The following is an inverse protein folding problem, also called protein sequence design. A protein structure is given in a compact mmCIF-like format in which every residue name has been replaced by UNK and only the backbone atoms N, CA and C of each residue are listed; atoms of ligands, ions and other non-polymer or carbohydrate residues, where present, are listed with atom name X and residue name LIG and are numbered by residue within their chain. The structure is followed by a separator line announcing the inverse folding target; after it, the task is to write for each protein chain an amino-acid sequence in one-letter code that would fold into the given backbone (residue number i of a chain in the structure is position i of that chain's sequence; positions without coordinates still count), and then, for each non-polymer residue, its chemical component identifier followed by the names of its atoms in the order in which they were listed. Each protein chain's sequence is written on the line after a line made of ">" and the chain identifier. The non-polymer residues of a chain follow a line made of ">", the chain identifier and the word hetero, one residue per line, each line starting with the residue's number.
data_IF_856727306562
#
_entry.id   IF_856727306562
#
_cell.length_a   1.000
_cell.length_b   1.000
_cell.length_c   1.000
_cell.angle_alpha   90.00
_cell.angle_beta   90.00
_cell.angle_gamma   90.00
#
_symmetry.space_group_name_H-M   'P 1'
#
loop_
_entity.id
_entity.type
_entity.pdbx_description
1 polymer ?
#
# COMPACT_ATOMS: atom_id res chain seq x y z
N UNK A 1 4.94 -3.95 -4.88
CA UNK A 1 6.21 -3.60 -5.10
C UNK A 1 6.44 -4.33 -6.61
N UNK A 2 6.40 -3.55 -7.31
CA UNK A 2 6.83 -3.95 -9.06
C UNK A 2 8.18 -3.83 -9.47
N UNK A 3 9.14 -3.27 -8.77
CA UNK A 3 10.41 -2.92 -9.39
C UNK A 3 11.13 -4.91 -9.00
N UNK A 4 12.81 -4.43 -9.30
CA UNK A 4 12.70 -5.92 -9.25
C UNK A 4 12.98 -7.52 -10.13
N UNK A 5 12.41 -8.26 -9.47
CA UNK A 5 11.76 -9.32 -10.04
C UNK A 5 10.94 -9.03 -10.90
N UNK A 6 10.15 -8.20 -10.45
CA UNK A 6 8.88 -8.47 -11.01
C UNK A 6 9.01 -7.11 -12.48
N UNK A 7 9.77 -6.15 -12.47
CA UNK A 7 10.04 -5.85 -13.47
C UNK A 7 10.76 -6.25 -14.63
N UNK A 8 11.80 -7.16 -13.84
CA UNK A 8 12.55 -8.06 -14.98
C UNK A 8 11.68 -9.04 -15.96
N UNK A 9 10.61 -9.10 -15.58
CA UNK A 9 9.41 -9.99 -16.26
C UNK A 9 9.22 -9.21 -17.05
N UNK A 10 8.88 -8.04 -16.60
CA UNK A 10 7.72 -6.84 -17.67
C UNK A 10 8.47 -7.10 -18.66
N UNK A 11 7.57 -6.62 -20.51
CA UNK A 11 7.85 -5.89 -21.77
C UNK A 11 9.31 -4.99 -21.38
N UNK A 12 9.80 -3.73 -20.82
CA UNK A 12 10.79 -3.09 -20.60
C UNK A 12 11.34 -2.82 -19.41
N UNK A 13 12.16 -4.15 -19.21
CA UNK A 13 12.86 -4.55 -17.71
C UNK A 13 14.35 -3.34 -17.61
N UNK A 14 13.89 -2.27 -16.51
CA UNK A 14 14.99 -1.24 -16.27
C UNK A 14 16.68 -2.66 -16.18
N UNK A 15 17.96 -2.22 -15.96
CA UNK A 15 19.36 -3.00 -15.87
C UNK A 15 18.82 -3.37 -14.96
N UNK A 16 19.20 -5.40 -14.90
CA UNK A 16 18.76 -5.92 -13.83
C UNK A 16 19.90 -5.68 -12.53
N UNK A 17 20.91 -4.71 -12.28
CA UNK A 17 21.98 -4.09 -11.52
C UNK A 17 21.60 -3.84 -10.49
N UNK A 18 21.29 -4.21 -8.98
CA UNK A 18 20.74 -4.13 -8.12
C UNK A 18 22.28 -3.75 -6.80
N UNK A 19 21.96 -3.62 -5.60
CA UNK A 19 23.06 -2.93 -4.94
C UNK A 19 22.62 -3.44 -3.55
N UNK A 20 22.06 -4.44 -3.41
CA UNK A 20 21.84 -5.19 -2.06
C UNK A 20 22.97 -6.57 -1.80
N UNK A 21 22.99 -6.43 -0.54
CA UNK A 21 24.42 -7.16 -0.03
C UNK A 21 24.50 -8.58 -0.42
N UNK A 22 23.44 -9.41 -1.03
CA UNK A 22 23.27 -10.20 -1.12
C UNK A 22 23.26 -10.68 -2.76
N UNK A 23 22.33 -10.35 -2.97
CA UNK A 23 22.15 -10.47 -4.63
C UNK A 23 22.61 -9.27 -5.37
N UNK A 24 23.61 -9.47 -6.81
CA UNK A 24 23.71 -8.29 -7.45
C UNK A 24 22.44 -8.21 -8.82
N UNK A 25 21.65 -9.18 -9.12
CA UNK A 25 20.80 -9.10 -10.27
C UNK A 25 19.49 -9.40 -9.29
N UNK A 26 18.59 -8.35 -10.14
CA UNK A 26 17.26 -8.63 -9.89
C UNK A 26 16.74 -10.07 -10.64
N UNK A 27 17.72 -10.21 -11.72
CA UNK A 27 17.18 -11.88 -12.73
C UNK A 27 17.39 -13.00 -11.65
N UNK A 28 17.96 -12.43 -9.93
CA UNK A 28 18.06 -13.71 -9.24
C UNK A 28 17.01 -13.80 -8.37
N UNK A 29 15.77 -13.18 -8.19
CA UNK A 29 14.45 -12.88 -7.61
C UNK A 29 13.33 -13.69 -8.59
N UNK A 30 13.87 -13.73 -9.80
CA UNK A 30 13.01 -14.22 -11.14
C UNK A 30 13.51 -15.86 -10.49
N UNK A 31 14.77 -16.10 -10.28
CA UNK A 31 15.26 -17.48 -10.31
C UNK A 31 14.95 -17.82 -8.77
N UNK A 32 14.92 -17.42 -7.67
CA UNK A 32 14.00 -17.93 -6.48
C UNK A 32 12.96 -17.99 -7.05
N UNK A 33 11.82 -17.22 -7.52
CA UNK A 33 10.13 -17.76 -8.24
C UNK A 33 10.14 -18.84 -8.78
N UNK A 34 11.39 -18.94 -9.49
CA UNK A 34 10.97 -20.33 -10.66
C UNK A 34 11.10 -20.92 -9.97
N UNK A 35 12.27 -21.34 -9.13
CA UNK A 35 12.59 -22.59 -8.20
C UNK A 35 11.47 -23.13 -7.31
N UNK A 36 10.64 -22.12 -7.23
CA UNK A 36 9.53 -22.43 -5.90
C UNK A 36 8.38 -22.94 -6.74
N UNK A 37 8.00 -21.75 -7.68
CA UNK A 37 6.61 -22.31 -8.20
C UNK A 37 6.68 -22.75 -9.65
N UNK A 38 7.98 -22.60 -10.49
CA UNK A 38 7.93 -23.24 -11.78
C UNK A 38 8.26 -21.93 -12.67
N UNK A 39 8.46 -22.04 -13.88
CA UNK A 39 8.71 -21.29 -14.73
C UNK A 39 7.46 -19.97 -14.75
N UNK A 40 8.23 -18.58 -14.90
CA UNK A 40 7.48 -17.56 -15.40
C UNK A 40 7.67 -16.97 -16.96
N UNK A 41 6.57 -16.74 -17.73
CA UNK A 41 6.65 -16.29 -18.90
C UNK A 41 7.69 -15.33 -18.81
N UNK A 42 8.63 -15.07 -20.26
CA UNK A 42 8.89 -14.03 -20.59
C UNK A 42 8.86 -13.26 -21.83
N UNK A 43 9.05 -12.22 -21.69
CA UNK A 43 8.02 -11.18 -21.12
C UNK A 43 6.97 -11.74 -20.56
N UNK A 44 5.73 -11.28 -20.04
CA UNK A 44 4.43 -11.45 -19.37
C UNK A 44 3.63 -9.96 -19.70
N UNK A 45 2.54 -10.12 -19.99
CA UNK A 45 1.35 -8.99 -20.36
C UNK A 45 1.36 -7.95 -18.85
N UNK A 46 1.06 -6.92 -19.30
CA UNK A 46 1.24 -6.02 -18.18
C UNK A 46 0.05 -6.24 -17.22
N UNK A 47 -1.14 -7.10 -17.27
CA UNK A 47 -1.95 -7.59 -16.65
C UNK A 47 -1.41 -8.74 -15.76
N UNK A 48 -0.54 -9.25 -16.01
CA UNK A 48 -0.51 -10.88 -15.05
C UNK A 48 0.02 -10.55 -14.18
N UNK A 49 0.42 -9.66 -13.26
CA UNK A 49 0.47 -9.69 -11.97
C UNK A 49 -0.42 -9.34 -11.15
N UNK A 50 -1.61 -8.99 -11.90
CA UNK A 50 -2.82 -8.73 -11.48
C UNK A 50 -3.60 -10.22 -10.91
N UNK A 51 -3.63 -11.10 -12.06
CA UNK A 51 -4.32 -12.04 -12.12
C UNK A 51 -5.83 -12.36 -11.47
N UNK A 52 -5.90 -13.08 -10.48
CA UNK A 52 -7.15 -13.06 -10.18
C UNK A 52 -7.84 -11.74 -9.25
N UNK A 53 -7.13 -11.44 -9.05
CA UNK A 53 -7.48 -9.90 -8.49
C UNK A 53 -8.24 -9.12 -9.66
N UNK A 54 -8.12 -8.97 -10.87
CA UNK A 54 -8.72 -8.58 -12.17
C UNK A 54 -10.46 -8.79 -12.03
N UNK A 55 -10.25 -9.70 -12.27
CA UNK A 55 -12.17 -11.02 -11.92
C UNK A 55 -12.65 -10.19 -10.71
N UNK A 56 -11.79 -9.87 -9.35
CA UNK A 56 -12.86 -9.42 -8.33
C UNK A 56 -12.68 -7.97 -8.49
N UNK A 57 -12.04 -7.39 -8.93
CA UNK A 57 -12.33 -5.67 -9.49
C UNK A 57 -13.66 -6.01 -10.25
N UNK A 58 -13.56 -6.38 -11.16
CA UNK A 58 -14.45 -6.46 -12.28
C UNK A 58 -15.99 -6.90 -11.59
N UNK A 59 -16.16 -8.02 -10.44
CA UNK A 59 -16.97 -8.59 -9.46
C UNK A 59 -17.71 -7.26 -8.71
N UNK A 60 -16.83 -6.65 -7.74
CA UNK A 60 -17.12 -5.84 -6.75
C UNK A 60 -17.40 -4.30 -7.30
N UNK A 61 -16.97 -3.91 -8.21
CA UNK A 61 -16.88 -2.14 -8.88
C UNK A 61 -16.53 -1.20 -7.83
N UNK A 62 -15.48 -1.61 -7.48
CA UNK A 62 -15.26 -0.28 -5.96
C UNK A 62 -15.07 1.05 -6.75
N UNK A 63 -15.75 1.85 -5.78
CA UNK A 63 -16.25 3.04 -6.38
C UNK A 63 -14.57 4.04 -6.60
N UNK A 64 -13.49 3.59 -6.13
CA UNK A 64 -12.22 3.88 -6.02
C UNK A 64 -10.99 2.39 -5.63
N UNK A 65 -9.98 2.96 -6.69
CA UNK A 65 -8.87 1.74 -6.38
C UNK A 65 -7.61 2.34 -6.00
N UNK A 66 -7.40 1.96 -4.36
CA UNK A 66 -5.97 2.91 -3.96
C UNK A 66 -5.35 2.17 -3.55
N UNK A 67 -3.93 2.36 -4.00
CA UNK A 67 -3.20 1.43 -3.47
C UNK A 67 -1.98 2.26 -2.91
N UNK A 68 -0.53 1.76 -1.87
CA UNK A 68 0.64 2.06 -1.81
C UNK A 68 1.74 1.68 -2.59
N UNK A 69 2.22 2.83 -3.59
CA UNK A 69 3.07 2.37 -4.37
C UNK A 69 4.57 2.57 -3.90
N UNK A 70 4.92 1.55 -3.32
CA UNK A 70 6.10 1.21 -2.92
C UNK A 70 7.59 1.29 -3.64
N UNK A 71 7.54 1.88 -4.95
CA UNK A 71 8.32 1.48 -6.07
C UNK A 71 8.59 2.91 -6.49
N UNK A 72 9.90 3.29 -6.98
CA UNK A 72 9.91 4.17 -7.80
C UNK A 72 10.41 3.75 -8.78
N UNK A 73 9.34 4.86 -10.04
CA UNK A 73 8.96 4.30 -11.53
C UNK A 73 10.27 5.50 -12.20
N UNK A 74 11.41 5.24 -12.86
CA UNK A 74 12.66 5.92 -13.11
C UNK A 74 13.35 5.18 -13.72
N UNK A 75 14.42 5.92 -14.62
CA UNK A 75 15.57 5.20 -15.46
C UNK A 75 17.02 5.75 -14.94
N UNK A 76 16.85 6.81 -13.84
CA UNK A 76 17.72 6.71 -13.19
C UNK A 76 18.42 6.08 -12.33
N UNK A 77 19.59 6.13 -12.27
CA UNK A 77 20.98 4.79 -11.92
C UNK A 77 21.55 5.20 -11.21
N UNK A 78 21.35 5.86 -10.10
CA UNK A 78 22.38 6.67 -8.62
C UNK A 78 21.23 6.25 -7.07
N UNK A 79 21.67 4.86 -7.04
CA UNK A 79 20.68 4.90 -5.90
C UNK A 79 21.50 5.24 -4.50
N UNK A 80 20.42 5.71 -3.68
CA UNK A 80 20.71 6.00 -2.22
C UNK A 80 21.00 4.91 -1.62
N UNK A 81 22.12 5.56 -1.16
CA UNK A 81 23.26 4.15 -0.12
C UNK A 81 22.33 3.46 0.64
N UNK A 82 21.07 2.64 0.46
CA UNK A 82 20.50 1.98 1.65
C UNK A 82 20.42 0.06 1.08
N UNK A 83 19.87 -0.76 1.69
CA UNK A 83 19.81 -1.96 1.71
C UNK A 83 19.35 -2.61 0.37
N UNK A 84 17.97 -2.31 -0.16
CA UNK A 84 17.52 -2.47 -0.71
C UNK A 84 16.95 -1.15 -1.80
N UNK A 85 16.82 -1.36 -2.72
CA UNK A 85 16.17 0.12 -3.81
C UNK A 85 15.17 -0.72 -4.86
N UNK A 86 13.65 -0.21 -4.59
CA UNK A 86 12.84 -0.76 -5.67
C UNK A 86 13.19 0.37 -7.24
N UNK A 87 12.77 -0.30 -8.25
CA UNK A 87 12.95 1.00 -9.55
C UNK A 87 12.33 -0.30 -10.46
N UNK A 88 11.16 0.26 -11.15
CA UNK A 88 10.00 0.09 -12.24
C UNK A 88 10.63 0.95 -13.35
N UNK A 89 10.72 0.34 -14.52
CA UNK A 89 11.02 1.00 -15.99
C UNK A 89 9.37 1.87 -15.79
N UNK A 90 9.69 3.04 -16.59
CA UNK A 90 8.38 4.19 -16.80
C UNK A 90 7.40 3.49 -18.02
N UNK A 91 8.49 2.83 -18.56
CA UNK A 91 7.63 2.22 -19.85
C UNK A 91 6.43 0.51 -19.64
N UNK A 92 6.94 0.62 -18.02
CA UNK A 92 5.88 -0.60 -17.10
C UNK A 92 4.72 0.02 -16.44
N UNK A 93 4.58 1.30 -16.66
CA UNK A 93 3.55 1.83 -15.78
C UNK A 93 2.24 1.40 -16.35
N UNK A 94 2.19 0.53 -17.34
CA UNK A 94 0.43 0.16 -18.30
C UNK A 94 0.35 -1.12 -17.07
N UNK A 95 1.40 -1.69 -16.56
CA UNK A 95 0.74 -2.39 -15.82
C UNK A 95 -0.70 -1.92 -14.48
N UNK A 96 0.09 -0.60 -14.08
CA UNK A 96 -0.98 0.23 -12.63
C UNK A 96 -2.40 -0.09 -13.57
N UNK A 97 -2.04 0.83 -15.00
CA UNK A 97 -3.46 1.01 -15.60
C UNK A 97 -4.50 -0.62 -16.20
N UNK A 98 -3.92 -1.53 -15.96
CA UNK A 98 -4.36 -2.59 -16.48
C UNK A 98 -5.38 -3.17 -15.52
N UNK A 99 -4.94 -2.76 -14.04
CA UNK A 99 -6.14 -2.99 -13.10
C UNK A 99 -6.54 -1.80 -12.27
N UNK A 100 -6.77 -0.71 -13.70
CA UNK A 100 -7.21 0.64 -13.18
C UNK A 100 -7.11 1.35 -12.11
N UNK A 101 -6.00 1.48 -11.94
CA UNK A 101 -5.87 1.65 -10.65
C UNK A 101 -5.98 3.47 -10.82
N UNK A 102 -6.68 4.18 -9.47
CA UNK A 102 -7.01 5.36 -9.44
C UNK A 102 -6.17 6.18 -8.65
N UNK A 103 -5.85 5.96 -7.32
CA UNK A 103 -4.31 6.76 -6.96
C UNK A 103 -3.38 5.57 -6.35
N UNK A 104 -2.16 6.06 -6.35
CA UNK A 104 -1.43 5.74 -5.61
C UNK A 104 -0.74 6.53 -4.52
N UNK A 105 -0.33 6.39 -3.66
CA UNK A 105 0.13 6.89 -2.32
C UNK A 105 1.24 6.20 -2.46
N UNK A 106 2.70 7.38 -2.45
CA UNK A 106 3.69 7.80 -2.22
C UNK A 106 4.85 7.70 -0.83
N UNK A 107 4.27 7.91 -0.01
CA UNK A 107 4.70 8.38 1.11
C UNK A 107 5.28 7.23 1.70
N UNK A 108 6.25 6.76 1.57
CA UNK A 108 6.88 5.51 1.88
C UNK A 108 8.42 5.41 1.74
N UNK A 109 9.31 4.61 2.21
CA UNK A 109 10.52 4.25 2.58
C UNK A 109 11.20 3.91 1.26
N UNK A 110 10.91 3.88 -0.44
CA UNK A 110 11.35 3.20 -1.19
C UNK A 110 10.70 4.92 -2.62
N UNK A 111 10.22 5.66 -2.48
CA UNK A 111 10.09 6.49 -4.06
C UNK A 111 10.96 7.15 -4.10
N UNK A 112 11.59 7.75 -2.98
CA UNK A 112 13.22 8.11 -3.22
C UNK A 112 14.28 7.10 -3.10
N UNK A 113 14.33 5.91 -3.36
CA UNK A 113 15.08 4.66 -4.11
C UNK A 113 16.60 5.17 -4.82
N UNK A 114 15.86 6.57 -5.64
CA UNK A 114 16.46 6.73 -6.83
C UNK A 114 16.97 8.48 -6.83
N UNK A 115 17.26 8.95 -5.70
CA UNK A 115 17.37 10.58 -4.98
C UNK A 115 15.84 11.16 -5.91
N UNK A 116 16.19 12.37 -5.97
CA UNK A 116 14.64 13.02 -5.82
C UNK A 116 14.52 13.41 -7.24
N UNK A 117 15.19 13.14 -8.41
CA UNK A 117 14.74 12.80 -9.76
C UNK A 117 14.15 11.73 -9.82
N UNK A 118 14.46 10.35 -9.54
CA UNK A 118 13.42 9.54 -9.31
C UNK A 118 12.04 9.32 -8.62
N UNK A 119 11.93 10.35 -7.74
CA UNK A 119 10.68 10.48 -6.91
C UNK A 119 9.57 11.61 -8.60
N UNK A 120 10.03 12.39 -8.85
CA UNK A 120 9.71 13.30 -9.58
C UNK A 120 9.34 12.20 -10.91
N UNK A 121 10.25 11.69 -11.62
CA UNK A 121 9.70 10.78 -12.63
C UNK A 121 8.97 10.23 -12.19
N UNK A 122 8.57 9.52 -10.74
CA UNK A 122 7.29 8.76 -10.85
C UNK A 122 5.98 9.53 -10.42
N UNK A 123 6.10 10.65 -10.15
CA UNK A 123 5.37 11.35 -10.13
C UNK A 123 4.61 11.87 -11.53
N UNK A 124 5.62 12.15 -12.20
CA UNK A 124 5.75 12.24 -13.88
C UNK A 124 5.02 11.14 -14.58
N UNK A 125 5.08 10.35 -14.27
CA UNK A 125 5.02 8.86 -15.13
C UNK A 125 3.25 8.82 -14.60
N UNK A 126 3.27 8.22 -13.39
CA UNK A 126 1.85 8.55 -12.94
C UNK A 126 0.72 9.53 -13.34
N UNK A 127 1.03 10.62 -13.65
CA UNK A 127 -0.15 11.73 -13.98
C UNK A 127 -0.19 11.97 -15.49
N UNK A 128 1.00 11.39 -16.29
CA UNK A 128 1.34 11.14 -17.78
C UNK A 128 0.62 10.21 -18.09
N UNK A 129 -0.36 9.13 -17.11
CA UNK A 129 -1.20 7.92 -16.92
C UNK A 129 -2.56 8.33 -16.57
N UNK A 130 -3.26 9.28 -15.91
CA UNK A 130 -3.86 9.58 -15.37
C UNK A 130 -4.35 9.01 -13.93
N UNK A 131 -3.10 8.40 -13.32
CA UNK A 131 -2.88 7.84 -11.92
C UNK A 131 -2.77 9.22 -10.99
N UNK A 132 -3.94 9.55 -10.00
CA UNK A 132 -3.94 10.34 -9.02
C UNK A 132 -2.61 9.98 -7.79
N UNK A 133 -2.02 10.97 -7.51
CA UNK A 133 -0.50 10.43 -6.28
C UNK A 133 -1.18 11.39 -4.98
N UNK A 134 -0.84 10.75 -4.26
CA UNK A 134 -0.74 11.22 -2.36
C UNK A 134 0.58 11.58 -1.56
N UNK A 135 0.67 12.11 -1.02
CA UNK A 135 1.93 11.46 -0.11
C UNK A 135 3.32 12.29 -0.05
N UNK A 136 3.73 12.17 -1.63
CA UNK A 136 4.81 12.63 -2.19
C UNK A 136 4.54 13.76 -3.29
N UNK A 137 5.33 14.63 -3.32
CA UNK A 137 5.48 15.96 -4.36
C UNK A 137 6.71 16.63 -4.46
N UNK A 138 6.71 17.65 -5.63
CA UNK A 138 7.95 18.52 -5.50
C UNK A 138 8.32 19.67 -4.72
N UNK A 139 7.31 19.86 -4.25
CA UNK A 139 7.59 20.58 -3.01
C UNK A 139 6.50 20.38 -1.67
N UNK A 140 6.67 20.32 -0.52
CA UNK A 140 5.65 20.37 1.12
C UNK A 140 4.48 20.90 0.42
N UNK A 141 4.21 21.71 -0.31
CA UNK A 141 2.45 22.14 -0.67
C UNK A 141 1.70 20.55 -1.17
N UNK A 142 2.67 20.21 -2.74
CA UNK A 142 2.09 18.95 -3.30
C UNK A 142 2.02 17.86 -2.59
N UNK A 143 2.96 17.59 -1.55
CA UNK A 143 3.28 16.17 -0.75
C UNK A 143 2.10 15.97 -0.03
N UNK A 144 1.52 16.81 0.71
CA UNK A 144 0.23 17.32 2.20
C UNK A 144 -0.77 17.08 1.18
N UNK A 145 -1.06 17.64 -0.08
CA UNK A 145 -2.35 17.48 -0.74
C UNK A 145 -2.57 16.41 -1.03
N UNK A 146 -4.30 16.56 -1.10
CA UNK A 146 -4.80 15.10 -1.09
C UNK A 146 -5.12 14.50 -2.85
N UNK A 147 -5.18 13.55 -2.75
CA UNK A 147 -5.84 12.90 -4.25
C UNK A 147 -6.81 13.21 -4.28
N UNK A 148 -7.77 13.49 -5.26
CA UNK A 148 -9.12 13.64 -5.03
C UNK A 148 -9.61 12.57 -5.86
N UNK A 149 -10.63 11.60 -5.89
CA UNK A 149 -11.36 10.90 -7.05
C UNK A 149 -12.67 11.72 -6.42
N UNK A 150 -13.05 11.59 -7.53
CA UNK A 150 -14.70 11.82 -8.13
C UNK A 150 -15.59 10.29 -8.54
N UNK A 151 -16.80 10.25 -7.42
CA UNK A 151 -17.34 9.29 -7.63
C UNK A 151 -18.24 9.12 -7.74
N UNK A 152 -19.51 8.15 -8.10
CA UNK A 152 -20.91 8.42 -8.05
C UNK A 152 -21.82 8.78 -6.77
N UNK A 153 -20.75 8.89 -6.13
CA UNK A 153 -21.85 9.19 -4.56
C UNK A 153 -21.08 10.66 -3.88
N UNK A 154 -20.11 11.23 -4.15
CA UNK A 154 -19.00 12.48 -3.80
C UNK A 154 -17.99 12.21 -3.89
N UNK A 155 -17.15 12.69 -3.18
CA UNK A 155 -15.29 13.05 -3.36
C UNK A 155 -15.14 12.22 -2.20
N UNK A 156 -13.73 11.34 -2.84
CA UNK A 156 -13.03 10.64 -1.47
C UNK A 156 -11.46 11.46 -1.77
N UNK A 157 -11.33 11.99 -0.51
CA UNK A 157 -10.01 12.65 -0.55
C UNK A 157 -8.90 11.49 0.32
N UNK A 158 -7.67 11.26 -0.82
CA UNK A 158 -6.17 10.63 -0.22
C UNK A 158 -5.65 11.45 -0.23
N UNK A 159 -5.33 11.13 1.36
CA UNK A 159 -3.91 11.78 1.89
C UNK A 159 -2.96 10.74 2.22
N UNK A 160 -1.59 10.78 2.01
CA UNK A 160 -0.66 9.89 2.25
C UNK A 160 0.58 10.73 3.25
N UNK A 161 1.07 9.95 4.32
CA UNK A 161 1.99 10.39 5.14
C UNK A 161 2.62 9.12 5.36
N UNK A 162 3.90 9.59 5.93
CA UNK A 162 4.95 8.74 6.05
C UNK A 162 5.35 8.63 7.55
N UNK A 163 5.68 7.46 8.28
CA UNK A 163 6.43 8.06 9.80
C UNK A 163 8.10 7.19 9.43
N UNK A 164 8.54 7.95 10.56
CA UNK A 164 10.12 8.00 10.87
C UNK A 164 10.23 6.50 11.36
N UNK A 165 9.13 5.80 12.15
CA UNK A 165 9.09 4.55 12.19
C UNK A 165 9.60 3.56 11.49
N UNK A 166 8.53 3.98 9.91
CA UNK A 166 9.45 2.70 8.90
C UNK A 166 10.63 3.22 8.13
N UNK A 167 11.34 3.28 8.63
CA UNK A 167 12.78 3.94 8.12
C UNK A 167 13.18 4.96 7.40
N UNK A 168 11.88 5.81 6.72
CA UNK A 168 11.76 7.39 6.38
C UNK A 168 12.50 8.04 6.87
N UNK A 169 14.48 8.52 6.23
CA UNK A 169 15.24 9.41 7.27
C UNK A 169 14.21 10.80 6.90
N UNK A 170 14.73 11.47 8.07
CA UNK A 170 14.11 12.88 7.74
C UNK A 170 14.66 13.98 6.53
N UNK A 171 15.99 13.44 5.61
CA UNK A 171 16.30 14.26 4.37
C UNK A 171 15.01 13.87 3.40
N UNK A 172 14.55 12.61 3.60
CA UNK A 172 13.21 12.67 2.34
C UNK A 172 12.57 13.61 2.65
N UNK A 173 11.88 14.09 3.46
CA UNK A 173 10.59 15.37 3.64
C UNK A 173 11.08 16.69 2.68
N UNK A 174 9.51 16.43 2.37
CA UNK A 174 9.61 17.65 1.28
C UNK A 174 9.56 19.03 1.60
N UNK A 175 10.33 19.95 0.89
CA UNK A 175 10.57 21.31 1.40
C UNK A 175 9.93 22.09 0.63
N UNK A 176 9.67 23.36 0.74
CA UNK A 176 8.79 24.22 -0.09
C UNK A 176 9.52 24.62 -1.52
N UNK A 177 11.08 23.57 -1.78
CA UNK A 177 11.28 24.10 -2.92
C UNK A 177 12.17 22.67 -3.59
N UNK A 178 11.65 21.44 -2.87
CA UNK A 178 11.90 19.99 -2.50
C UNK A 178 11.78 19.26 -2.99
N UNK A 179 11.55 18.39 -3.95
CA UNK A 179 10.55 16.78 -3.71
C UNK A 179 11.01 16.42 -2.87
N UNK A 180 10.16 15.33 -2.10
CA UNK A 180 10.32 14.65 -1.55
C UNK A 180 8.86 14.02 -1.00
N UNK A 181 8.34 13.34 0.69
CA UNK A 181 7.70 12.79 1.49
C UNK A 181 6.73 13.86 1.92
N UNK A 182 5.79 13.61 2.68
CA UNK A 182 4.72 14.38 3.71
C UNK A 182 5.10 13.47 4.61
N UNK A 183 6.35 13.87 5.67
CA UNK A 183 7.02 13.00 6.71
C UNK A 183 6.12 13.53 7.97
N UNK A 184 5.92 12.69 8.97
CA UNK A 184 5.83 13.04 10.13
C UNK A 184 6.89 12.53 10.99
N UNK A 185 6.73 13.92 11.81
CA UNK A 185 8.11 14.08 12.96
C UNK A 185 7.58 12.94 13.55
N UNK A 186 7.01 12.75 14.63
CA UNK A 186 6.42 11.17 14.99
C UNK A 186 4.55 11.03 15.27
N UNK A 187 4.11 9.84 15.93
CA UNK A 187 2.95 9.86 16.12
C UNK A 187 2.33 10.01 17.07
N UNK A 188 2.36 11.61 17.75
CA UNK A 188 1.91 12.29 18.46
C UNK A 188 0.67 13.29 18.35
N UNK A 189 -0.46 13.14 19.89
CA UNK A 189 -1.50 13.94 19.18
C UNK A 189 -1.19 14.74 19.06
N UNK A 190 -0.22 15.76 18.92
CA UNK A 190 0.31 16.95 18.52
C UNK A 190 -0.08 16.59 17.03
N UNK A 191 1.08 16.44 16.72
CA UNK A 191 1.05 15.86 15.20
C UNK A 191 0.16 15.26 14.79
N UNK A 192 -0.71 14.04 15.08
CA UNK A 192 -2.18 14.30 14.93
C UNK A 192 -3.34 15.41 14.43
N UNK A 193 -3.30 16.23 15.69
CA UNK A 193 -4.01 17.43 15.60
C UNK A 193 -3.53 18.16 14.45
N UNK A 194 -2.19 18.56 14.27
CA UNK A 194 -1.93 19.27 13.22
C UNK A 194 -2.14 19.26 12.00
N UNK A 195 -2.24 17.29 11.54
CA UNK A 195 -2.58 16.73 10.46
C UNK A 195 -3.98 16.80 10.10
N UNK A 196 -4.92 16.56 11.03
CA UNK A 196 -6.10 16.49 11.30
C UNK A 196 -6.85 17.75 11.52
N UNK A 197 -6.06 19.22 11.47
CA UNK A 197 -6.62 20.21 11.31
C UNK A 197 -6.28 20.65 9.66
N UNK A 198 -5.42 20.26 9.28
CA UNK A 198 -5.18 20.30 7.69
C UNK A 198 -5.98 19.38 6.90
N UNK A 199 -6.20 18.31 7.42
CA UNK A 199 -7.30 17.80 6.74
C UNK A 199 -8.75 18.48 6.87
N UNK A 200 -9.09 18.62 8.05
CA UNK A 200 -10.39 19.35 7.99
C UNK A 200 -10.42 20.68 7.12
N UNK A 201 -9.52 21.52 6.69
CA UNK A 201 -9.80 22.62 5.89
C UNK A 201 -9.70 22.60 4.74
N UNK A 202 -9.61 20.72 4.15
CA UNK A 202 -9.09 20.75 2.68
C UNK A 202 -10.73 20.14 2.21
N UNK A 203 -11.38 19.69 2.98
CA UNK A 203 -12.05 18.90 3.51
C UNK A 203 -13.44 19.92 3.01
N UNK A 204 -14.68 18.89 2.57
CA UNK A 204 -16.00 19.25 2.39
C UNK A 204 -17.25 18.85 2.77
N UNK A 205 -18.14 19.43 2.93
CA UNK A 205 -19.24 18.43 3.34
C UNK A 205 -19.42 17.35 2.24
N UNK A 206 -19.54 15.82 2.91
CA UNK A 206 -19.85 14.44 2.19
C UNK A 206 -18.83 14.12 1.80
N UNK A 207 -17.74 14.88 1.93
CA UNK A 207 -16.29 13.84 0.79
C UNK A 207 -16.09 12.79 2.31
N UNK A 208 -15.40 11.77 1.62
CA UNK A 208 -15.13 10.74 2.72
C UNK A 208 -13.29 11.02 3.06
N UNK A 209 -12.65 10.88 3.52
CA UNK A 209 -11.25 10.96 3.97
C UNK A 209 -10.67 10.07 4.26
N UNK A 210 -9.38 9.42 3.28
CA UNK A 210 -8.76 8.20 3.63
C UNK A 210 -7.14 8.71 4.23
N UNK A 211 -6.79 8.29 5.07
CA UNK A 211 -5.03 8.54 5.48
C UNK A 211 -4.67 7.25 4.94
N UNK A 212 -3.51 7.36 4.35
CA UNK A 212 -2.71 6.14 4.01
C UNK A 212 -1.51 6.57 4.82
N UNK A 213 -0.93 5.94 5.59
CA UNK A 213 -0.17 5.94 6.79
C UNK A 213 1.12 4.69 6.48
N UNK A 214 2.97 5.46 5.75
CA UNK A 214 3.66 3.98 6.15
C UNK A 214 4.20 4.21 7.51
N UNK A 215 3.90 3.26 8.14
CA UNK A 215 4.62 3.13 9.77
C UNK A 215 5.11 1.94 10.30
N UNK A 216 5.85 1.91 11.43
CA UNK A 216 6.24 1.08 12.25
C UNK A 216 7.68 0.10 11.25
N UNK A 217 8.03 -0.94 11.98
CA UNK A 217 8.75 -1.60 11.32
C UNK A 217 8.05 -2.85 10.49
N UNK A 218 9.46 -3.52 9.55
CA UNK A 218 8.70 -4.62 8.67
C UNK A 218 9.10 -5.59 9.86
N UNK A 219 7.85 -6.58 9.31
CA UNK A 219 7.58 -7.47 10.63
C UNK A 219 7.40 -7.46 11.90
N UNK A 220 6.19 -8.17 12.15
CA UNK A 220 5.76 -8.41 13.93
C UNK A 220 4.32 -8.10 13.61
N UNK A 221 3.25 -8.70 14.52
CA UNK A 221 2.39 -8.51 14.36
C UNK A 221 1.93 -6.98 15.62
N UNK A 222 2.90 -6.91 16.68
CA UNK A 222 2.51 -5.80 17.57
C UNK A 222 2.16 -4.23 17.28
N UNK A 223 0.69 -3.85 17.58
CA UNK A 223 0.40 -2.87 17.52
C UNK A 223 1.22 -1.53 17.76
N UNK A 224 2.14 -0.88 18.35
CA UNK A 224 2.72 0.15 19.30
C UNK A 224 1.49 1.57 19.36
N UNK A 225 1.46 1.44 20.75
CA UNK A 225 0.76 2.03 21.57
C UNK A 225 0.11 3.84 20.74
N UNK A 226 1.18 4.26 20.35
CA UNK A 226 1.10 5.62 19.62
C UNK A 226 1.19 5.52 18.58
N UNK A 227 0.55 4.56 17.53
CA UNK A 227 0.11 4.04 16.65
C UNK A 227 -1.29 4.07 16.52
N UNK A 228 -1.88 3.33 17.51
CA UNK A 228 -3.49 3.78 18.12
C UNK A 228 -3.94 4.82 18.52
N UNK A 229 -3.17 5.62 19.50
CA UNK A 229 -3.17 6.92 19.73
C UNK A 229 -3.80 7.88 18.44
N UNK A 230 -2.47 7.96 17.88
CA UNK A 230 -2.57 8.61 16.74
C UNK A 230 -3.85 8.63 15.64
N UNK A 231 -4.32 7.18 15.26
CA UNK A 231 -5.19 6.87 14.59
C UNK A 231 -6.49 7.02 15.69
N UNK A 232 -6.94 7.09 16.55
CA UNK A 232 -8.16 7.61 17.53
C UNK A 232 -8.31 8.82 17.39
N UNK A 233 -6.88 9.59 17.44
CA UNK A 233 -7.14 11.13 17.60
C UNK A 233 -7.79 11.68 16.31
N UNK A 234 -7.01 11.43 15.06
CA UNK A 234 -7.62 11.23 13.76
C UNK A 234 -9.04 11.34 13.90
N UNK A 235 -9.92 10.15 14.36
CA UNK A 235 -10.93 9.64 13.93
C UNK A 235 -12.03 10.67 14.81
N UNK A 236 -11.24 10.65 16.04
CA UNK A 236 -11.96 11.36 17.10
C UNK A 236 -12.24 13.12 16.72
N UNK A 237 -11.23 13.66 16.16
CA UNK A 237 -11.31 14.77 15.40
C UNK A 237 -11.66 14.80 13.96
N UNK A 238 -12.76 13.77 13.62
CA UNK A 238 -13.22 13.77 12.56
C UNK A 238 -12.71 13.71 11.73
N UNK A 239 -11.02 14.06 11.28
CA UNK A 239 -10.83 14.40 10.71
C UNK A 239 -10.72 13.04 9.30
N UNK A 240 -10.32 11.72 9.61
CA UNK A 240 -10.46 10.56 8.96
C UNK A 240 -11.58 9.72 9.24
N UNK A 241 -12.07 9.27 7.63
CA UNK A 241 -12.80 8.26 7.60
C UNK A 241 -12.17 6.55 7.54
N UNK A 242 -10.79 6.61 6.75
CA UNK A 242 -10.45 4.94 6.70
C UNK A 242 -8.98 5.17 7.31
N UNK A 243 -8.22 4.62 8.03
CA UNK A 243 -6.55 4.33 7.93
C UNK A 243 -6.48 3.55 7.32
N UNK A 244 -5.57 3.50 6.20
CA UNK A 244 -4.86 2.47 5.73
C UNK A 244 -3.08 2.65 5.59
N UNK A 245 -2.73 1.79 6.61
CA UNK A 245 -1.71 1.48 7.44
C UNK A 245 -0.88 0.59 6.56
N UNK A 246 0.27 0.47 6.11
CA UNK A 246 1.06 -0.39 5.67
C UNK A 246 2.66 -0.32 6.05
N UNK A 247 3.73 -0.34 5.56
CA UNK A 247 5.29 -0.79 5.77
C UNK A 247 5.25 -2.44 6.71
N UNK A 248 4.38 -3.36 6.93
CA UNK A 248 4.66 -4.56 7.79
C UNK A 248 4.70 -5.44 7.25
N UNK A 249 4.74 -5.71 5.84
CA UNK A 249 4.82 -7.04 4.70
C UNK A 249 3.96 -7.70 4.64
N UNK A 250 3.19 -8.02 5.62
CA UNK A 250 2.08 -8.89 6.09
C UNK A 250 1.04 -8.17 6.69
N UNK A 251 -0.49 -8.72 6.83
CA UNK A 251 -1.77 -8.36 7.21
C UNK A 251 -1.88 -8.24 8.66
N UNK A 252 -1.87 -7.01 9.31
CA UNK A 252 -1.82 -6.67 10.78
C UNK A 252 -3.41 -6.91 11.61
N UNK A 253 -3.27 -6.67 12.91
CA UNK A 253 -4.95 -6.63 13.35
C UNK A 253 -6.03 -5.20 12.62
N UNK A 254 -6.57 -5.59 12.62
CA UNK A 254 -8.19 -4.90 12.04
C UNK A 254 -8.73 -3.95 13.08
N UNK A 255 -9.19 -3.17 13.44
CA UNK A 255 -10.07 -2.42 14.17
C UNK A 255 -11.06 -1.44 13.73
N UNK A 256 -12.24 -1.60 14.26
CA UNK A 256 -13.70 -0.81 13.87
C UNK A 256 -13.67 -0.10 14.63
N UNK A 257 -13.23 1.33 15.14
CA UNK A 257 -13.24 2.28 16.17
C UNK A 257 -14.41 3.52 15.33
N UNK A 258 -15.23 3.71 16.40
CA UNK A 258 -16.46 4.44 16.26
C UNK A 258 -17.15 4.37 14.75
N UNK A 259 -17.34 3.24 14.26
CA UNK A 259 -17.36 2.47 13.42
C UNK A 259 -16.82 3.26 11.45
N UNK A 260 -15.32 3.20 12.26
CA UNK A 260 -14.68 3.81 11.01
C UNK A 260 -13.38 3.23 11.23
N UNK A 261 -12.70 2.14 9.81
CA UNK A 261 -12.15 1.08 9.58
C UNK A 261 -10.62 1.72 10.19
N UNK A 262 -9.73 0.93 10.70
CA UNK A 262 -8.17 1.07 11.28
C UNK A 262 -7.31 0.18 9.98
N UNK A 263 -6.94 -0.09 9.26
CA UNK A 263 -5.94 -1.22 8.48
C UNK A 263 -4.38 -0.42 9.65
N UNK A 264 -4.33 -1.75 10.41
CA UNK A 264 -2.68 -0.91 11.22
C UNK A 264 -1.63 -1.38 9.88
N UNK A 265 -1.98 -2.40 9.15
CA UNK A 265 -0.99 -3.04 8.61
C UNK A 265 -1.42 -4.27 7.37
N UNK A 266 -1.73 -3.62 6.38
CA UNK A 266 -2.43 -4.36 4.77
C UNK A 266 -1.37 -5.15 4.28
N UNK A 267 0.19 -5.30 4.83
CA UNK A 267 0.68 -6.17 3.89
C UNK A 267 1.13 -6.19 2.29
N UNK A 268 1.72 -6.86 1.80
CA UNK A 268 2.27 -6.83 0.63
C UNK A 268 0.94 -7.53 -0.18
N UNK A 269 0.63 -6.63 -1.16
CA UNK A 269 -0.21 -6.90 -2.12
C UNK A 269 0.46 -7.64 -3.39
N UNK A 270 1.39 -7.12 -4.18
CA UNK A 270 2.47 -7.68 -5.43
C UNK A 270 3.74 -7.34 -4.70
N UNK A 271 4.12 -8.13 -4.84
CA UNK A 271 6.05 -8.67 -4.38
C UNK A 271 7.02 -9.64 -5.29
N UNK A 272 7.90 -9.52 -5.54
CA UNK A 272 8.92 -10.16 -5.54
C UNK A 272 9.30 -11.53 -4.58
N UNK A 273 8.90 -11.77 -3.54
CA UNK A 273 9.17 -12.71 -2.16
C UNK A 273 9.25 -14.20 -2.36
N UNK A 274 8.77 -14.30 -3.43
CA UNK A 274 8.45 -15.74 -3.65
C UNK A 274 10.05 -16.65 -3.84
N UNK A 275 10.95 -17.41 -3.01
CA UNK A 275 12.18 -18.02 -2.46
C UNK A 275 12.58 -17.91 -1.48
N UNK A 276 12.16 -16.34 -1.19
CA UNK A 276 13.40 -15.49 0.33
C UNK A 276 12.73 -16.59 1.48
N UNK A 277 13.39 -16.67 2.05
CA UNK A 277 13.10 -17.48 3.56
C UNK A 277 13.42 -16.25 4.23
N UNK A 278 13.63 -17.40 5.67
CA UNK A 278 13.17 -16.72 7.18
C UNK A 278 12.16 -15.51 7.77
N UNK A 279 10.67 -15.84 7.19
CA UNK A 279 9.98 -15.24 7.31
C UNK A 279 8.66 -15.91 7.31
N UNK A 280 8.57 -17.23 6.82
CA UNK A 280 7.66 -18.06 6.14
C UNK A 280 6.11 -17.81 7.54
N UNK A 281 6.66 -18.02 9.04
CA UNK A 281 5.19 -17.45 9.85
C UNK A 281 4.50 -16.19 9.66
N UNK A 282 4.90 -15.35 9.00
CA UNK A 282 3.80 -14.38 8.01
C UNK A 282 3.24 -14.87 7.11
N UNK A 283 3.96 -15.43 6.62
CA UNK A 283 2.92 -15.99 5.26
C UNK A 283 2.99 -14.70 4.30
N UNK A 284 4.28 -14.35 4.05
CA UNK A 284 3.70 -12.94 2.85
C UNK A 284 3.89 -13.48 1.52
N UNK A 285 3.86 -15.00 0.88
CA UNK A 285 2.35 -15.69 -0.19
C UNK A 285 1.35 -14.76 -0.25
N UNK A 286 0.69 -14.70 1.23
CA UNK A 286 -0.72 -14.20 1.34
C UNK A 286 -1.05 -12.94 1.35
N UNK A 287 -1.87 -12.52 0.20
CA UNK A 287 -2.36 -11.06 -0.15
C UNK A 287 -3.78 -10.64 0.52
N UNK A 288 -4.44 -9.35 0.61
CA UNK A 288 -5.75 -9.34 0.94
C UNK A 288 -5.84 -8.24 0.45
N UNK A 289 -6.88 -7.94 -1.10
CA UNK A 289 -8.00 -6.89 -0.83
C UNK A 289 -8.79 -6.47 0.08
N UNK A 290 -8.96 -5.40 -0.08
CA UNK A 290 -9.64 -4.88 0.96
C UNK A 290 -10.76 -3.66 0.73
N UNK A 291 -11.81 -3.91 1.18
CA UNK A 291 -13.29 -3.73 0.39
C UNK A 291 -14.21 -3.21 1.60
N UNK A 292 -13.47 -1.91 2.20
CA UNK A 292 -14.47 -1.00 3.13
C UNK A 292 -16.14 -0.44 2.34
N UNK A 293 -17.34 -0.71 2.69
CA UNK A 293 -18.36 0.14 1.92
C UNK A 293 -18.66 1.15 2.92
N UNK A 294 -18.80 2.16 3.08
CA UNK A 294 -19.05 3.55 3.78
C UNK A 294 -20.52 3.75 3.14
N UNK A 295 -21.26 4.59 4.28
CA UNK A 295 -22.28 4.94 4.15
C UNK A 295 -21.78 6.42 3.71
N UNK A 296 -22.27 7.56 2.44
CA UNK A 296 -21.82 8.76 2.11
C UNK A 296 -22.22 9.77 2.80
N UNK A 297 -23.52 9.58 4.06
CA UNK A 297 -23.82 10.52 4.50
C UNK A 297 -23.27 10.35 6.33
N UNK A 298 -23.26 9.67 6.70
CA UNK A 298 -22.83 9.09 8.01
C UNK A 298 -21.32 8.97 7.91
N UNK A 299 -20.65 8.17 6.85
CA UNK A 299 -19.46 8.62 6.67
C UNK A 299 -18.70 7.24 7.59
N UNK A 300 -19.33 6.38 8.39
CA UNK A 300 -19.43 5.39 8.64
C UNK A 300 -19.49 4.37 8.08
N UNK A 301 -18.78 3.20 8.33
CA UNK A 301 -18.75 1.83 7.79
C UNK A 301 -19.77 0.66 7.82
N UNK A 302 -20.21 0.92 6.37
CA UNK A 302 -21.73 -0.34 6.98
C UNK A 302 -20.91 -1.86 6.88
N UNK A 303 -19.75 -2.04 5.46
CA UNK A 303 -19.28 -3.46 5.74
C UNK A 303 -18.06 -3.47 5.22
N UNK A 304 -17.16 -4.13 6.21
CA UNK A 304 -15.82 -4.60 5.41
C UNK A 304 -15.45 -5.92 5.06
N UNK A 305 -15.10 -6.47 3.71
CA UNK A 305 -15.02 -7.27 3.54
C UNK A 305 -13.89 -7.71 2.82
N UNK A 306 -12.46 -8.95 3.02
CA UNK A 306 -11.56 -8.78 2.63
C UNK A 306 -11.82 -10.31 1.61
N UNK A 307 -10.59 -9.83 0.68
CA UNK A 307 -10.79 -11.45 -0.72
C UNK A 307 -9.13 -11.81 -0.65
N UNK A 308 -8.97 -12.86 0.27
CA UNK A 308 -7.42 -13.64 0.05
C UNK A 308 -7.49 -13.81 -0.90
N UNK A 309 -6.09 -13.44 -1.40
CA UNK A 309 -5.59 -14.01 -2.59
C UNK A 309 -3.67 -14.82 -2.38
N UNK A 310 -3.25 -15.61 -3.09
CA UNK A 310 -1.99 -16.01 -2.76
C UNK A 310 -1.14 -15.60 -3.90
N UNK A 311 0.38 -15.23 -4.07
CA UNK A 311 1.02 -14.80 -4.61
C UNK A 311 1.59 -16.15 -5.22
N UNK A 312 1.88 -16.52 -6.30
CA UNK A 312 2.94 -17.71 -7.25
C UNK A 312 3.35 -17.46 -8.01
N UNK A 313 4.54 -17.60 -8.76
CA UNK A 313 4.84 -17.00 -10.04
C UNK A 313 4.68 -15.19 -10.70
N UNK A 314 5.23 -14.60 -9.67
CA UNK A 314 4.48 -13.06 -9.83
C UNK A 314 3.62 -12.96 -10.14
N UNK A 315 2.08 -13.52 -9.49
CA UNK A 315 0.91 -13.34 -10.31
C UNK A 315 0.01 -13.76 -8.92
N UNK A 316 -1.32 -13.02 -8.80
CA UNK A 316 -2.29 -13.40 -7.90
C UNK A 316 -3.22 -14.22 -8.08
N UNK A 317 -3.29 -15.58 -7.32
CA UNK A 317 -3.98 -16.16 -7.71
C UNK A 317 -5.30 -16.45 -6.43
N UNK A 318 -6.19 -16.56 -6.57
CA UNK A 318 -7.13 -17.30 -5.62
C UNK A 318 -7.13 -17.98 -4.27
N UNK A 319 -6.66 -17.70 -3.20
CA UNK A 319 -6.34 -18.65 -1.83
C UNK A 319 -7.16 -19.81 -2.08
N UNK A 320 -6.18 -20.88 -1.57
CA UNK A 320 -7.10 -21.92 -1.09
C UNK A 320 -7.83 -21.88 0.29
N UNK A 321 -8.89 -22.89 0.55
CA UNK A 321 -9.58 -22.85 1.26
C UNK A 321 -9.02 -22.65 2.65
N UNK A 322 -7.42 -24.03 2.15
CA UNK A 322 -6.29 -23.47 3.47
C UNK A 322 -6.09 -22.39 4.00
N UNK A 323 -5.66 -21.60 2.85
CA UNK A 323 -5.27 -20.43 2.67
C UNK A 323 -5.50 -19.19 3.47
N UNK A 324 -7.23 -19.44 3.20
CA UNK A 324 -8.26 -18.17 3.41
C UNK A 324 -8.46 -18.55 5.00
N UNK A 325 -8.47 -20.00 5.11
CA UNK A 325 -8.57 -20.37 6.92
C UNK A 325 -7.45 -19.83 7.68
N UNK A 326 -6.07 -20.28 7.62
CA UNK A 326 -5.13 -19.45 7.81
C UNK A 326 -4.97 -17.84 8.08
N UNK A 327 -5.13 -17.09 7.26
CA UNK A 327 -5.45 -15.62 6.90
C UNK A 327 -6.63 -15.20 8.00
N UNK A 328 -7.66 -15.99 7.77
CA UNK A 328 -8.41 -15.50 8.68
C UNK A 328 -8.52 -15.64 10.24
N UNK A 329 -7.86 -16.82 10.53
CA UNK A 329 -7.30 -17.16 12.12
C UNK A 329 -6.37 -16.37 12.69
N UNK A 330 -5.34 -15.57 11.51
CA UNK A 330 -4.63 -14.65 11.92
C UNK A 330 -5.09 -13.57 12.10
N UNK A 331 -5.39 -12.66 11.19
CA UNK A 331 -6.73 -11.98 11.20
C UNK A 331 -7.50 -11.94 12.64
N UNK A 332 -8.13 -12.71 13.14
CA UNK A 332 -9.03 -12.70 14.30
C UNK A 332 -8.08 -12.75 15.74
N UNK A 333 -6.61 -13.47 15.70
CA UNK A 333 -5.87 -13.42 16.58
C UNK A 333 -5.82 -12.19 16.96
N UNK A 334 -5.10 -11.25 15.85
CA UNK A 334 -4.51 -10.22 15.79
C UNK A 334 -5.43 -9.24 15.99
N UNK A 335 -6.81 -9.24 15.56
CA UNK A 335 -8.40 -8.35 16.39
C UNK A 335 -8.75 -8.54 17.55
N UNK A 336 -8.57 -9.64 18.19
CA UNK A 336 -9.11 -9.96 19.29
C UNK A 336 -9.05 -8.48 20.26
N UNK A 337 -7.77 -8.22 20.15
CA UNK A 337 -7.28 -6.99 21.80
C UNK A 337 -7.46 -5.77 21.28
N UNK A 338 -8.24 -5.88 19.40
CA UNK A 338 -9.04 -4.34 19.21
C UNK A 338 -10.37 -4.22 19.32
N UNK A 339 -10.96 -5.32 19.70
CA UNK A 339 -12.25 -5.70 20.09
C UNK A 339 -13.29 -5.86 18.23
N UNK A 340 -12.11 -6.44 17.66
CA UNK A 340 -12.85 -7.12 16.40
C UNK A 340 -12.75 -8.66 15.94
N UNK A 341 -13.38 -8.74 15.34
CA UNK A 341 -13.81 -10.47 14.74
C UNK A 341 -13.93 -10.97 13.27
N UNK A 342 -13.42 -11.96 12.58
CA UNK A 342 -13.64 -12.23 11.38
C UNK A 342 -13.65 -13.55 11.08
N UNK A 343 -14.93 -13.43 10.35
CA UNK A 343 -15.79 -14.82 10.00
C UNK A 343 -15.41 -15.27 8.35
N UNK A 344 -15.59 -16.08 7.84
CA UNK A 344 -15.73 -16.59 6.63
C UNK A 344 -17.17 -16.23 6.43
N UNK A 345 -17.58 -16.15 5.05
CA UNK A 345 -18.77 -15.73 4.12
C UNK A 345 -18.63 -15.98 2.53
N UNK A 346 -19.59 -16.05 1.78
CA UNK A 346 -19.53 -16.48 1.08
C UNK A 346 -18.33 -16.21 -0.13
N UNK A 347 -18.34 -17.51 -0.68
CA UNK A 347 -17.05 -17.48 -1.96
C UNK A 347 -15.38 -16.93 -1.32
N UNK A 348 -15.13 -17.53 -0.25
CA UNK A 348 -14.06 -17.64 -0.17
C UNK A 348 -13.65 -15.95 0.83
N UNK A 349 -14.72 -14.95 0.71
CA UNK A 349 -14.77 -14.01 1.43
C UNK A 349 -14.41 -13.62 2.69
N UNK A 350 -13.57 -13.00 3.53
CA UNK A 350 -13.14 -12.68 4.79
C UNK A 350 -14.31 -11.18 5.35
N UNK A 351 -15.17 -11.14 6.37
CA UNK A 351 -16.04 -9.76 6.58
C UNK A 351 -15.61 -9.80 8.42
N UNK A 352 -14.63 -8.93 8.16
CA UNK A 352 -14.56 -8.44 9.99
C UNK A 352 -15.48 -7.37 10.05
N UNK A 353 -16.07 -7.28 11.51
CA UNK A 353 -16.63 -6.94 12.46
C UNK A 353 -16.27 -6.81 13.95
N UNK A 354 -17.33 -5.31 14.69
CA UNK A 354 -16.81 -5.39 15.80
C UNK A 354 -17.23 -6.60 16.64
N UNK A 355 -16.65 -6.45 17.52
CA UNK A 355 -16.90 -7.45 18.70
C UNK A 355 -18.37 -6.69 19.55
#
# INVERSE_FOLDING_TARGET
>A
MTGRGIDQVMPHPSDPRIFESYLKSARDYVSLAERENGPIPKPVGYDYIWGAAIGELERRRPDARIINLETSITKEDDPEPKGINYRMNPENVRCLTAARIDCCVLANNHVLDWGRAGCVDTLETLHGVGIATAGAGRNASEAASPAPLSTRHGQILVFGVASRTSGVPTSWAATDSRPGVELLPDLSEQTADRIGGRIRAARKDGDIVVLSVHWGGNWGYEIPADQRTFAHRLIDSEAVDVIHGHSSHHPKGIEIYKGKPILYGCGDFINDYEGIGGYETYRGDLALMYFPTLDATTRKLVQLDLTPLRMKRFQLHRASDEDTKWIRDALAREGLLLGSTVSLVERGTLRVSAS
#
